data_IF_407169152329
#
_entry.id   IF_407169152329
#
_cell.length_a   1.000
_cell.length_b   1.000
_cell.length_c   1.000
_cell.angle_alpha   90.00
_cell.angle_beta   90.00
_cell.angle_gamma   90.00
#
_symmetry.space_group_name_H-M   'P 1'
#
loop_
_entity.id
_entity.type
_entity.pdbx_description
1 polymer ?
#
# COMPACT_ATOMS: atom_id res chain seq x y z
N UNK A 1 -22.91 -7.28 -57.83
CA UNK A 1 -23.97 -8.36 -56.73
C UNK A 1 -23.06 -9.82 -57.72
N UNK A 2 -22.40 -10.56 -56.59
CA UNK A 2 -22.30 -11.95 -56.51
C UNK A 2 -22.35 -12.17 -55.55
N UNK A 3 -22.85 -13.23 -54.86
CA UNK A 3 -22.98 -14.05 -53.62
C UNK A 3 -22.32 -15.61 -53.99
N UNK A 4 -21.68 -16.43 -53.27
CA UNK A 4 -20.79 -17.21 -53.14
C UNK A 4 -20.21 -17.60 -52.56
N UNK A 5 -19.56 -18.20 -51.99
CA UNK A 5 -19.76 -19.59 -51.26
C UNK A 5 -19.20 -20.04 -49.65
N UNK A 6 -20.07 -20.96 -49.02
CA UNK A 6 -19.77 -21.42 -47.98
C UNK A 6 -18.44 -21.83 -47.59
N UNK A 7 -18.43 -22.29 -45.90
CA UNK A 7 -18.06 -23.23 -45.13
C UNK A 7 -16.66 -23.65 -44.91
N UNK A 8 -16.03 -23.51 -44.36
CA UNK A 8 -15.90 -24.23 -43.19
C UNK A 8 -15.38 -24.91 -41.53
N UNK A 9 -15.67 -25.05 -40.79
CA UNK A 9 -15.83 -25.03 -39.14
C UNK A 9 -14.40 -25.61 -38.98
N UNK A 10 -13.57 -24.70 -38.41
CA UNK A 10 -12.77 -25.60 -37.09
C UNK A 10 -12.77 -25.25 -35.62
N UNK A 11 -13.84 -25.78 -34.73
CA UNK A 11 -13.23 -25.68 -33.81
C UNK A 11 -12.24 -26.57 -33.48
N UNK A 12 -10.94 -25.44 -33.17
CA UNK A 12 -10.26 -25.95 -32.01
C UNK A 12 -9.81 -24.83 -31.09
N UNK A 13 -10.81 -24.91 -29.82
CA UNK A 13 -9.87 -25.62 -28.57
C UNK A 13 -9.02 -24.60 -28.30
N UNK A 14 -9.36 -23.49 -28.20
CA UNK A 14 -8.03 -22.79 -27.46
C UNK A 14 -8.70 -22.30 -26.59
N UNK A 15 -8.11 -23.10 -25.23
CA UNK A 15 -8.92 -22.43 -23.87
C UNK A 15 -8.45 -20.74 -23.70
N UNK A 16 -9.37 -20.20 -23.56
CA UNK A 16 -9.22 -18.62 -23.10
C UNK A 16 -8.92 -18.92 -21.64
N UNK A 17 -7.04 -18.65 -21.53
CA UNK A 17 -6.48 -18.52 -20.44
C UNK A 17 -6.94 -17.61 -19.61
N UNK A 18 -8.62 -18.26 -19.11
CA UNK A 18 -8.92 -17.06 -17.87
C UNK A 18 -7.52 -17.11 -16.77
N UNK A 19 -6.70 -16.33 -16.94
CA UNK A 19 -5.96 -16.34 -15.93
C UNK A 19 -7.35 -14.60 -15.69
N UNK A 20 -8.21 -15.13 -15.01
CA UNK A 20 -8.47 -14.29 -13.78
C UNK A 20 -7.22 -14.01 -12.58
N UNK A 21 -6.39 -13.18 -13.50
CA UNK A 21 -5.58 -12.30 -12.51
C UNK A 21 -6.69 -11.39 -11.99
N UNK A 22 -7.68 -12.03 -10.90
CA UNK A 22 -7.97 -11.57 -9.74
C UNK A 22 -6.57 -10.37 -9.24
N UNK A 23 -6.18 -9.47 -9.65
CA UNK A 23 -5.51 -8.27 -9.00
C UNK A 23 -5.81 -8.75 -7.43
N UNK A 24 -5.37 -8.80 -6.72
CA UNK A 24 -4.99 -8.93 -5.06
C UNK A 24 -5.99 -7.75 -4.67
N UNK A 25 -7.18 -8.56 -4.09
CA UNK A 25 -8.64 -7.84 -3.34
C UNK A 25 -7.87 -6.46 -2.57
N UNK A 26 -8.28 -5.33 -3.53
CA UNK A 26 -7.81 -4.28 -2.98
C UNK A 26 -7.89 -3.64 -1.52
N UNK A 27 -6.96 -3.56 -0.56
CA UNK A 27 -7.52 -3.55 0.77
C UNK A 27 -7.11 -2.05 0.55
N UNK A 28 -7.95 -1.06 0.56
CA UNK A 28 -7.70 0.52 0.32
C UNK A 28 -7.72 1.03 1.72
N UNK A 29 -7.85 -0.25 2.88
CA UNK A 29 -7.92 0.68 4.40
C UNK A 29 -6.57 0.32 4.85
N UNK A 30 -5.93 -0.93 4.50
CA UNK A 30 -4.62 -1.37 5.13
C UNK A 30 -3.54 -0.58 4.47
N UNK A 31 -3.91 0.14 2.87
CA UNK A 31 -3.16 0.97 2.28
C UNK A 31 -3.16 2.10 2.77
N UNK A 32 -4.52 2.55 2.67
CA UNK A 32 -4.53 4.12 3.73
C UNK A 32 -3.50 4.09 4.76
N UNK A 33 -3.68 2.90 6.21
CA UNK A 33 -3.39 3.77 7.54
C UNK A 33 -2.06 2.96 7.32
N UNK A 34 -1.20 1.92 6.15
CA UNK A 34 0.49 1.29 6.23
C UNK A 34 0.85 3.06 5.52
N UNK A 35 -0.17 3.44 4.28
CA UNK A 35 0.82 4.86 3.88
C UNK A 35 1.16 6.00 4.57
N UNK A 36 -0.11 5.71 5.28
CA UNK A 36 0.12 7.12 6.62
C UNK A 36 1.42 6.92 7.69
N UNK A 37 1.39 5.26 8.09
CA UNK A 37 2.21 5.14 8.99
C UNK A 37 3.66 5.32 8.39
N UNK A 38 3.56 5.25 7.06
CA UNK A 38 4.68 4.97 6.17
C UNK A 38 5.55 6.47 6.25
N UNK A 39 4.70 7.16 5.93
CA UNK A 39 5.15 8.76 5.51
C UNK A 39 5.35 9.84 7.43
N UNK A 40 4.73 8.85 8.19
CA UNK A 40 4.66 9.28 9.34
C UNK A 40 6.23 8.76 10.22
N UNK A 41 6.73 7.75 9.65
CA UNK A 41 7.91 7.63 9.56
C UNK A 41 9.32 8.19 8.60
N UNK A 42 9.16 8.78 7.69
CA UNK A 42 9.65 9.26 6.63
C UNK A 42 9.99 10.57 6.93
N UNK A 43 8.74 11.66 7.50
CA UNK A 43 9.03 12.94 8.02
C UNK A 43 9.32 12.74 9.47
N UNK A 44 10.02 12.16 10.18
CA UNK A 44 10.57 11.96 11.53
C UNK A 44 12.20 12.03 11.67
N UNK A 45 12.71 11.87 10.21
CA UNK A 45 14.67 12.11 9.64
C UNK A 45 13.76 13.98 8.88
N UNK A 46 13.46 14.56 9.04
CA UNK A 46 13.18 15.62 8.39
C UNK A 46 13.73 16.57 9.39
N UNK A 47 15.06 17.68 8.83
CA UNK A 47 15.32 18.25 9.88
C UNK A 47 14.82 19.48 10.55
N UNK A 48 13.31 19.86 10.06
CA UNK A 48 13.00 20.74 10.60
C UNK A 48 12.07 20.39 11.57
N UNK A 49 12.04 19.22 12.06
CA UNK A 49 11.11 18.67 12.91
C UNK A 49 12.30 17.52 13.59
N UNK A 50 13.31 16.91 13.42
CA UNK A 50 14.05 15.87 13.71
C UNK A 50 14.14 16.55 15.63
N UNK A 51 15.03 17.40 16.14
CA UNK A 51 15.20 17.67 17.14
C UNK A 51 13.84 17.38 18.32
N UNK A 52 13.04 17.81 17.80
CA UNK A 52 11.20 17.43 18.80
C UNK A 52 10.82 16.05 18.28
N UNK A 53 11.49 15.15 17.80
CA UNK A 53 10.94 13.21 17.83
C UNK A 53 11.89 13.05 18.90
N UNK A 54 11.74 11.87 19.60
CA UNK A 54 12.03 10.95 20.43
C UNK A 54 12.70 10.08 19.85
N UNK A 55 13.21 9.03 20.40
CA UNK A 55 13.67 7.80 20.03
C UNK A 55 12.36 6.83 19.61
N UNK A 56 11.37 7.25 20.72
CA UNK A 56 10.17 6.49 20.96
C UNK A 56 9.55 6.60 20.36
N UNK A 57 9.18 7.70 19.37
CA UNK A 57 8.72 8.24 18.33
C UNK A 57 8.53 7.10 17.28
N UNK A 58 10.06 6.86 16.46
CA UNK A 58 10.39 6.58 15.20
C UNK A 58 10.27 4.92 15.83
N UNK A 59 10.60 4.17 17.18
CA UNK A 59 10.37 3.41 17.33
C UNK A 59 8.85 2.73 17.28
N UNK A 60 8.34 3.48 17.94
CA UNK A 60 6.52 3.70 17.70
C UNK A 60 6.13 3.45 16.28
N UNK A 61 6.62 4.05 15.54
CA UNK A 61 6.16 3.94 13.94
C UNK A 61 6.80 2.47 13.26
N UNK A 62 7.76 2.40 13.20
CA UNK A 62 8.65 1.08 12.72
C UNK A 62 7.75 -0.37 13.52
N UNK A 63 7.36 -0.67 14.66
CA UNK A 63 6.57 -1.44 14.82
C UNK A 63 4.96 -1.37 14.61
N UNK A 64 4.42 -0.43 14.30
CA UNK A 64 2.97 -0.03 13.81
C UNK A 64 3.83 -0.52 12.53
N UNK A 65 4.40 -0.43 11.54
CA UNK A 65 4.66 -0.76 10.26
C UNK A 65 5.06 -2.07 10.18
N UNK A 66 5.68 -2.57 11.39
CA UNK A 66 6.23 -4.78 11.00
C UNK A 66 4.51 -5.19 11.36
N UNK A 67 3.43 -4.75 12.44
CA UNK A 67 2.28 -5.15 12.83
C UNK A 67 1.61 -5.01 11.61
N UNK A 68 1.42 -3.85 10.66
CA UNK A 68 0.97 -4.05 9.56
C UNK A 68 1.09 -4.71 8.23
N UNK A 69 2.20 -4.89 8.49
CA UNK A 69 3.16 -6.26 7.52
C UNK A 69 2.67 -7.33 7.91
N UNK A 70 3.05 -8.12 9.47
CA UNK A 70 2.17 -9.22 9.98
C UNK A 70 0.84 -9.22 9.31
N UNK A 71 0.39 -8.60 10.15
CA UNK A 71 -1.62 -8.59 9.77
C UNK A 71 -1.75 -8.76 8.24
N UNK A 72 -1.01 -8.14 7.33
CA UNK A 72 -0.93 -8.34 5.81
C UNK A 72 -0.90 -9.59 5.33
N UNK A 73 0.22 -10.67 5.92
CA UNK A 73 0.66 -11.36 5.26
C UNK A 73 0.14 -12.92 6.35
N UNK A 74 -1.01 -12.44 7.33
CA UNK A 74 -1.87 -13.60 8.17
C UNK A 74 -2.94 -14.35 7.15
N UNK A 75 -3.41 -13.26 5.97
CA UNK A 75 -4.05 -13.39 5.01
C UNK A 75 -3.94 -13.35 3.79
N UNK A 76 -2.79 -12.90 3.34
CA UNK A 76 -2.30 -12.94 1.92
C UNK A 76 -1.15 -13.65 1.72
N UNK A 77 -0.59 -13.72 0.34
CA UNK A 77 0.63 -14.17 0.01
C UNK A 77 1.82 -13.01 0.09
N UNK A 78 2.43 -13.48 0.13
CA UNK A 78 3.95 -12.46 0.22
C UNK A 78 3.65 -11.27 -1.25
N UNK A 79 3.46 -11.92 -2.64
CA UNK A 79 3.03 -11.32 -3.59
C UNK A 79 2.13 -10.20 -3.49
N UNK A 80 1.09 -10.37 -2.80
CA UNK A 80 -0.24 -9.50 -2.55
C UNK A 80 0.08 -8.53 -1.62
N UNK A 81 1.22 -9.48 -0.45
CA UNK A 81 1.46 -8.05 0.70
C UNK A 81 2.24 -7.11 -0.05
N UNK A 82 3.49 -7.42 -0.74
CA UNK A 82 4.37 -7.04 -1.50
C UNK A 82 3.46 -5.82 -2.36
N UNK A 83 2.67 -6.27 -3.16
CA UNK A 83 1.80 -5.13 -3.65
C UNK A 83 1.24 -4.31 -2.99
N UNK A 84 0.47 -4.19 -1.95
CA UNK A 84 -0.08 -3.52 -0.75
C UNK A 84 0.76 -2.30 -0.31
N UNK A 85 2.20 -3.17 -0.34
CA UNK A 85 3.30 -2.41 0.63
C UNK A 85 3.30 -1.37 -0.78
N UNK A 86 4.23 -1.91 -2.06
CA UNK A 86 4.28 -0.70 -2.73
C UNK A 86 3.28 0.02 -2.82
N UNK A 87 1.95 0.08 -3.00
CA UNK A 87 0.56 0.76 -3.16
C UNK A 87 0.75 1.91 -1.97
N UNK A 88 0.73 1.56 -0.26
CA UNK A 88 1.26 2.24 0.42
C UNK A 88 2.79 2.94 0.31
N UNK A 89 3.38 2.60 0.17
CA UNK A 89 4.12 3.74 -0.51
C UNK A 89 4.31 4.38 -1.58
N UNK A 90 3.63 4.60 -2.14
CA UNK A 90 3.12 5.41 -3.21
C UNK A 90 2.24 6.44 -2.64
N UNK A 91 0.98 6.41 -1.51
CA UNK A 91 0.67 6.74 -1.12
C UNK A 91 1.24 7.43 0.21
N UNK A 92 1.89 6.90 0.35
CA UNK A 92 2.62 8.08 1.38
C UNK A 92 3.37 9.42 0.91
N UNK A 93 4.41 8.80 -0.49
CA UNK A 93 5.04 9.63 -0.93
C UNK A 93 3.73 11.15 -1.63
N UNK A 94 2.64 10.57 -1.98
CA UNK A 94 1.70 11.50 -2.03
C UNK A 94 1.39 12.68 -0.87
N UNK A 95 1.17 11.87 0.12
CA UNK A 95 0.87 12.49 1.50
C UNK A 95 1.96 13.48 1.46
N UNK A 96 2.95 12.92 1.26
CA UNK A 96 4.73 14.22 1.76
C UNK A 96 4.50 15.05 0.77
N UNK A 97 4.27 15.03 -0.36
CA UNK A 97 4.33 15.72 -1.58
C UNK A 97 3.23 17.01 -1.11
N UNK A 98 1.99 16.71 -0.78
CA UNK A 98 0.57 17.55 -0.88
C UNK A 98 1.29 17.82 0.86
N UNK A 99 2.07 17.35 1.81
CA UNK A 99 2.14 18.05 3.16
C UNK A 99 2.77 19.60 2.94
N UNK A 100 2.12 20.47 3.39
CA UNK A 100 2.20 21.90 3.59
C UNK A 100 3.28 22.42 4.72
N UNK A 101 3.20 21.65 6.37
CA UNK A 101 3.99 21.87 7.13
C UNK A 101 4.33 20.27 7.63
N UNK A 102 4.96 19.91 8.02
CA UNK A 102 5.64 18.31 8.65
C UNK A 102 5.70 18.70 10.03
N UNK A 103 5.56 19.96 11.00
CA UNK A 103 5.39 20.35 12.20
C UNK A 103 4.27 20.22 12.52
N UNK A 104 2.99 20.21 11.61
CA UNK A 104 1.75 20.67 12.10
C UNK A 104 1.40 18.60 12.53
N UNK A 105 1.79 17.61 11.38
CA UNK A 105 1.87 16.42 11.31
C UNK A 105 2.76 15.44 11.90
N UNK A 106 3.12 16.31 13.25
CA UNK A 106 3.84 15.51 13.87
C UNK A 106 2.93 14.89 15.17
N UNK A 107 2.34 15.76 15.53
CA UNK A 107 0.96 15.10 16.86
C UNK A 107 0.05 13.83 15.72
N UNK A 108 -0.33 14.16 15.08
CA UNK A 108 -1.31 12.95 14.16
C UNK A 108 -0.40 11.66 14.37
N UNK A 109 0.91 12.29 13.74
CA UNK A 109 1.64 10.98 13.05
C UNK A 109 1.85 10.19 15.23
N UNK A 110 2.36 10.42 16.07
CA UNK A 110 2.74 10.10 17.07
C UNK A 110 1.50 9.17 17.60
N UNK A 111 0.02 9.95 17.52
CA UNK A 111 -1.14 9.48 17.90
C UNK A 111 -1.07 7.88 16.92
N UNK A 112 -1.08 8.16 15.70
CA UNK A 112 -1.35 7.10 14.68
C UNK A 112 -0.74 5.34 14.93
N UNK A 113 0.92 6.31 15.13
CA UNK A 113 1.69 5.12 15.25
C UNK A 113 2.20 4.59 17.15
N UNK A 114 1.12 5.45 17.39
CA UNK A 114 0.82 4.54 18.80
C UNK A 114 -0.57 3.89 18.62
N UNK A 115 -1.30 4.19 18.49
CA UNK A 115 -2.59 3.27 18.38
C UNK A 115 -2.07 2.12 17.89
N UNK A 116 -1.20 1.46 17.23
CA UNK A 116 -0.78 0.17 16.39
C UNK A 116 0.31 -0.66 17.26
N UNK A 117 0.62 -0.10 18.61
CA UNK A 117 1.41 -0.64 19.25
C UNK A 117 0.61 -1.28 20.96
N UNK A 118 -0.41 -0.72 21.09
CA UNK A 118 -1.21 -1.06 22.28
C UNK A 118 -1.84 -2.50 21.82
#
# INVERSE_FOLDING_TARGET
MNHKALLVSLMLGGNALSAANSLPESDPELIDIWGSVLYCGAIYDEPAIRDRIYQGDRQSCAQASERLAMHAQQSRSLEETRTIFDHASHKAAVIRYNTRSVQEAVAACRELCRSYND
#
